data_IF_570327520846
#
_entry.id   IF_570327520846
#
_cell.length_a   1.000
_cell.length_b   1.000
_cell.length_c   1.000
_cell.angle_alpha   90.00
_cell.angle_beta   90.00
_cell.angle_gamma   90.00
#
_symmetry.space_group_name_H-M   'P 1'
#
loop_
_entity.id
_entity.type
_entity.pdbx_description
1 polymer ?
#
# COMPACT_ATOMS: atom_id res chain seq x y z
N UNK A 1 11.75 14.06 -5.42
CA UNK A 1 12.21 12.18 -5.27
C UNK A 1 11.99 11.96 -4.30
N UNK A 2 11.15 11.40 -3.50
CA UNK A 2 10.84 11.03 -2.00
C UNK A 2 11.18 9.65 -2.24
N UNK A 3 12.46 9.67 -1.54
CA UNK A 3 12.84 7.76 -1.64
C UNK A 3 11.75 6.95 -0.78
N UNK A 4 11.02 6.70 -0.97
CA UNK A 4 10.13 5.39 -0.53
C UNK A 4 11.20 3.92 0.41
N UNK A 5 10.83 3.88 1.11
CA UNK A 5 11.91 3.10 2.15
C UNK A 5 12.14 1.64 0.74
N UNK A 6 13.32 1.81 0.44
CA UNK A 6 13.41 0.75 -0.90
C UNK A 6 14.04 -0.39 0.11
N UNK A 7 13.54 -1.45 -1.01
CA UNK A 7 13.52 -2.53 -0.64
C UNK A 7 15.31 -2.90 -0.32
N UNK A 8 16.17 -2.14 -1.64
CA UNK A 8 17.56 -2.41 -1.47
C UNK A 8 18.16 -1.69 0.22
N UNK A 9 17.69 -1.22 1.02
CA UNK A 9 17.84 -0.90 2.22
C UNK A 9 17.93 -1.75 3.42
N UNK A 10 16.28 -2.66 2.86
CA UNK A 10 16.24 -3.81 4.59
C UNK A 10 17.00 -5.10 3.61
N UNK A 11 17.48 -5.44 2.14
CA UNK A 11 18.81 -5.89 1.54
C UNK A 11 19.83 -5.71 2.09
N UNK A 12 20.20 -4.52 2.12
CA UNK A 12 21.56 -3.91 2.87
C UNK A 12 21.34 -4.50 4.45
N UNK A 13 20.33 -4.22 5.42
CA UNK A 13 20.45 -4.49 7.27
C UNK A 13 20.25 -6.49 6.74
N UNK A 14 19.70 -7.38 5.88
CA UNK A 14 19.72 -8.48 5.79
C UNK A 14 20.77 -9.00 4.97
N UNK A 15 21.81 -8.58 4.44
CA UNK A 15 23.42 -9.00 4.32
C UNK A 15 23.89 -8.79 5.55
N UNK A 16 24.30 -8.03 6.00
CA UNK A 16 24.80 -7.20 7.28
C UNK A 16 24.58 -8.03 8.50
N UNK A 17 23.56 -8.00 8.76
CA UNK A 17 22.67 -8.49 10.09
C UNK A 17 22.91 -9.75 9.77
N UNK A 18 23.43 -11.11 10.14
CA UNK A 18 23.44 -12.64 9.97
C UNK A 18 21.50 -13.06 10.75
N UNK A 19 21.37 -12.04 11.99
CA UNK A 19 20.05 -12.43 12.79
C UNK A 19 19.32 -12.24 12.07
N UNK A 20 19.36 -11.58 11.16
CA UNK A 20 17.81 -10.94 10.12
C UNK A 20 17.85 -12.12 9.47
N UNK A 21 16.06 -12.94 9.24
CA UNK A 21 16.11 -14.25 8.16
C UNK A 21 15.57 -13.80 7.29
N UNK A 22 16.22 -13.62 6.19
CA UNK A 22 15.70 -12.95 4.66
C UNK A 22 14.50 -14.23 4.48
N UNK A 23 14.23 -15.19 4.76
CA UNK A 23 13.12 -15.98 4.31
C UNK A 23 12.12 -15.70 5.29
N UNK A 24 11.83 -14.86 6.10
CA UNK A 24 10.83 -14.64 7.23
C UNK A 24 10.80 -13.01 7.39
N UNK A 25 10.83 -11.84 6.82
CA UNK A 25 10.82 -10.85 6.79
C UNK A 25 9.27 -10.15 5.89
N UNK A 26 8.63 -9.49 7.03
CA UNK A 26 7.56 -9.13 6.40
C UNK A 26 8.04 -7.17 6.53
N UNK A 27 6.31 -6.71 6.17
CA UNK A 27 6.49 -5.37 6.13
C UNK A 27 4.76 -4.73 6.14
N UNK A 28 4.79 -3.75 7.09
CA UNK A 28 3.28 -3.50 7.70
C UNK A 28 3.41 -2.03 7.98
N UNK A 29 2.31 -1.54 7.56
CA UNK A 29 1.86 0.08 7.98
C UNK A 29 0.43 0.16 7.91
N UNK A 30 0.22 1.64 8.12
CA UNK A 30 -1.43 2.47 8.17
C UNK A 30 -1.58 3.38 7.73
N UNK A 31 -2.95 4.04 7.39
CA UNK A 31 -2.76 4.87 6.50
C UNK A 31 -1.73 4.81 5.23
N UNK A 32 -1.06 6.26 5.00
CA UNK A 32 -0.15 6.12 4.14
C UNK A 32 1.18 5.29 4.25
N UNK A 33 1.09 4.63 5.43
CA UNK A 33 2.30 2.97 5.99
C UNK A 33 1.65 2.20 5.58
N UNK A 34 0.26 1.60 4.98
CA UNK A 34 -0.86 0.95 4.25
C UNK A 34 0.04 1.15 2.85
N UNK A 35 -0.45 2.47 2.02
CA UNK A 35 -0.03 2.49 1.10
C UNK A 35 1.52 2.12 0.51
N UNK A 36 2.70 2.78 1.31
CA UNK A 36 3.21 2.27 1.31
C UNK A 36 3.86 1.24 1.47
N UNK A 37 3.05 -0.10 2.08
CA UNK A 37 3.21 -1.74 2.37
C UNK A 37 2.96 -1.81 0.96
N UNK A 38 2.22 -1.83 0.09
CA UNK A 38 1.34 -2.68 -0.76
C UNK A 38 2.34 -2.01 -1.74
N UNK A 39 2.92 -0.60 -2.03
CA UNK A 39 4.10 -0.18 -3.30
C UNK A 39 5.00 -0.39 -3.11
N UNK A 40 5.63 -0.65 -1.77
CA UNK A 40 6.73 -1.73 -1.48
C UNK A 40 6.83 -2.97 -1.94
N UNK A 41 5.96 -3.97 -1.74
CA UNK A 41 5.06 -4.95 -2.15
C UNK A 41 5.58 -5.59 -3.57
N UNK A 42 4.68 -4.38 -4.31
CA UNK A 42 4.28 -4.01 -6.05
C UNK A 42 5.87 -3.75 -6.18
N UNK A 43 6.61 -2.96 -5.87
CA UNK A 43 7.66 -2.67 -6.45
C UNK A 43 9.20 -3.71 -5.60
N UNK A 44 9.02 -4.55 -5.09
CA UNK A 44 10.20 -5.53 -4.73
C UNK A 44 10.36 -6.67 -5.63
N UNK A 45 11.07 -6.61 -6.56
CA UNK A 45 11.29 -7.23 -7.56
C UNK A 45 12.30 -8.52 -7.05
N UNK A 46 13.08 -8.07 -6.24
CA UNK A 46 14.05 -9.16 -5.88
C UNK A 46 13.42 -9.85 -4.45
N UNK A 47 12.79 -9.72 -3.98
CA UNK A 47 11.90 -10.65 -3.31
C UNK A 47 12.27 -10.61 -1.49
N UNK A 48 12.54 -9.59 -0.84
CA UNK A 48 13.51 -9.24 0.02
C UNK A 48 12.03 -9.08 0.86
N UNK A 49 10.29 -8.85 0.95
CA UNK A 49 9.27 -9.29 1.35
C UNK A 49 8.70 -10.14 1.51
N UNK A 50 8.04 -11.19 2.03
CA UNK A 50 7.13 -12.48 1.74
C UNK A 50 5.68 -11.99 2.18
N UNK A 51 5.66 -11.47 3.00
CA UNK A 51 4.39 -10.63 3.02
C UNK A 51 4.26 -9.56 3.58
N UNK A 52 3.36 -8.65 3.43
CA UNK A 52 2.75 -7.62 3.65
C UNK A 52 1.30 -7.26 4.50
N UNK A 53 0.94 -6.64 5.01
CA UNK A 53 0.15 -6.00 6.02
C UNK A 53 -0.78 -4.59 5.77
N UNK A 54 -1.27 -4.00 5.16
CA UNK A 54 -1.51 -2.74 4.67
C UNK A 54 -3.26 -2.62 5.59
N UNK A 55 -3.52 -1.75 6.15
CA UNK A 55 -4.60 -1.01 6.95
C UNK A 55 -4.73 0.35 7.11
N UNK A 56 -6.09 0.39 6.62
CA UNK A 56 -6.04 1.69 5.90
C UNK A 56 -5.76 1.89 4.93
N UNK A 57 -5.08 1.57 3.92
CA UNK A 57 -4.14 2.07 2.88
C UNK A 57 -4.92 3.45 1.88
N UNK A 58 -4.46 4.19 1.78
CA UNK A 58 -5.01 5.10 0.65
C UNK A 58 -4.12 3.95 -0.62
N UNK A 59 -4.94 4.20 -1.73
CA UNK A 59 -4.93 3.04 -3.09
C UNK A 59 -4.71 3.96 -4.51
N UNK A 60 -5.52 4.72 -4.27
CA UNK A 60 -5.68 5.78 -5.25
C UNK A 60 -5.73 7.28 -4.41
N UNK A 61 -4.96 7.96 -5.09
CA UNK A 61 -4.32 9.75 -4.58
C UNK A 61 -5.56 10.68 -5.05
N UNK A 62 -6.51 10.17 -5.83
CA UNK A 62 -7.65 10.74 -7.12
C UNK A 62 -8.78 10.52 -6.14
N UNK A 63 -8.89 9.76 -4.88
CA UNK A 63 -9.78 9.62 -4.17
C UNK A 63 -9.73 10.03 -2.73
N UNK A 64 -8.45 10.32 -2.34
CA UNK A 64 -8.11 11.41 -0.64
C UNK A 64 -8.62 12.82 -1.59
N UNK A 65 -8.73 13.62 0.25
CA UNK A 65 -9.28 14.96 0.00
C UNK A 65 -7.96 15.56 -0.46
N UNK A 66 -8.54 16.58 -1.40
CA UNK A 66 -7.37 17.89 -1.70
C UNK A 66 -6.93 18.28 -1.22
N UNK A 67 -7.39 19.32 0.04
CA UNK A 67 -6.14 19.88 0.76
C UNK A 67 -4.51 19.01 0.91
N UNK A 68 -4.87 17.99 1.36
CA UNK A 68 -3.94 17.06 1.26
C UNK A 68 -3.01 16.52 -0.07
N UNK A 69 -3.79 16.01 -0.81
CA UNK A 69 -3.29 15.23 -2.02
C UNK A 69 -2.79 16.74 -3.29
N UNK A 70 -3.44 17.80 -3.31
CA UNK A 70 -3.07 18.33 -3.85
C UNK A 70 -1.70 19.22 -3.16
N UNK A 71 -1.60 19.80 -2.03
CA UNK A 71 -0.64 20.12 -1.60
C UNK A 71 0.37 19.83 -1.96
N UNK A 72 0.15 18.43 -1.94
CA UNK A 72 1.71 16.89 -1.80
C UNK A 72 2.37 16.61 -3.14
N UNK A 73 0.77 16.41 -4.06
CA UNK A 73 0.69 15.95 -5.26
C UNK A 73 0.87 17.03 -6.66
N UNK A 74 -0.31 17.83 -6.24
CA UNK A 74 -0.55 18.94 -7.40
C UNK A 74 -1.53 18.79 -7.87
N UNK A 75 -2.32 19.21 -8.87
CA UNK A 75 -3.72 18.93 -9.59
C UNK A 75 -3.27 17.70 -10.52
N UNK A 76 -4.54 16.96 -10.60
CA UNK A 76 -4.68 15.57 -11.00
C UNK A 76 -4.92 16.29 -12.91
N UNK A 77 -4.47 16.59 -13.30
CA UNK A 77 -4.18 17.48 -15.05
C UNK A 77 -3.90 16.96 -15.59
N UNK A 78 -3.57 16.72 -16.82
CA UNK A 78 -2.42 16.29 -18.07
C UNK A 78 -1.62 17.79 -18.09
N UNK A 79 -2.14 18.91 -17.94
CA UNK A 79 -0.67 19.90 -18.09
C UNK A 79 -0.32 20.28 -16.46
N UNK A 80 -0.52 19.30 -15.00
CA UNK A 80 0.18 19.35 -14.04
C UNK A 80 0.77 18.21 -13.52
N UNK A 81 0.08 17.25 -13.19
CA UNK A 81 0.50 16.06 -12.17
C UNK A 81 0.13 14.90 -12.89
N UNK A 82 -0.96 14.85 -13.40
CA UNK A 82 -1.36 13.65 -14.29
C UNK A 82 -0.92 12.14 -13.89
N UNK A 83 0.22 12.37 -14.11
CA UNK A 83 1.62 11.28 -14.78
C UNK A 83 2.09 10.67 -13.08
N UNK A 84 2.35 11.93 -12.16
CA UNK A 84 2.20 11.18 -10.95
C UNK A 84 1.27 10.63 -10.32
N UNK A 85 0.09 10.84 -10.36
CA UNK A 85 -1.20 10.08 -9.68
C UNK A 85 -1.31 8.56 -10.53
N UNK A 86 -0.93 8.65 -11.54
CA UNK A 86 -1.21 7.29 -12.50
C UNK A 86 0.12 6.29 -11.60
N UNK A 87 0.99 7.03 -12.13
CA UNK A 87 2.28 6.30 -10.86
C UNK A 87 2.43 6.14 -9.75
N UNK A 88 1.58 7.13 -8.54
CA UNK A 88 1.38 6.76 -7.49
C UNK A 88 0.27 5.52 -7.12
N UNK A 89 -0.67 5.30 -8.35
CA UNK A 89 -1.67 3.97 -8.07
C UNK A 89 -0.98 3.09 -7.52
N UNK A 90 -1.80 2.10 -6.47
CA UNK A 90 -1.44 0.60 -6.18
C UNK A 90 -2.06 0.05 -7.12
N UNK A 91 -3.31 0.36 -7.82
CA UNK A 91 -4.51 -0.18 -8.18
C UNK A 91 -4.02 -1.09 -10.13
N UNK A 92 -2.59 -0.32 -9.84
CA UNK A 92 -2.42 0.03 -11.00
C UNK A 92 -0.47 -1.34 -11.15
N UNK A 93 -0.21 -1.70 -10.15
CA UNK A 93 0.47 -2.47 -9.61
C UNK A 93 0.18 -3.80 -9.12
N UNK A 94 -1.09 -3.98 -8.69
CA UNK A 94 -0.77 -5.44 -7.73
C UNK A 94 -0.34 -6.83 -8.18
N UNK A 95 -0.54 -6.75 -9.74
CA UNK A 95 0.07 -7.99 -10.22
C UNK A 95 1.11 -8.79 -9.68
N UNK A 96 2.34 -7.52 -9.28
CA UNK A 96 3.90 -7.88 -9.02
C UNK A 96 3.55 -8.32 -7.24
N UNK A 97 2.29 -8.47 -6.65
CA UNK A 97 1.68 -8.72 -5.50
C UNK A 97 1.48 -10.88 -5.65
N UNK A 98 1.14 -11.09 -6.55
CA UNK A 98 0.51 -12.25 -7.09
C UNK A 98 1.59 -13.67 -6.51
N UNK A 99 2.39 -13.47 -5.62
CA UNK A 99 3.12 -14.66 -5.10
C UNK A 99 4.03 -14.46 -3.70
N UNK A 100 3.13 -13.25 -2.90
CA UNK A 100 3.03 -12.68 -2.14
C UNK A 100 2.20 -12.53 -0.78
N UNK A 101 2.27 -13.05 0.48
CA UNK A 101 1.17 -13.20 1.35
C UNK A 101 0.63 -11.67 1.58
N UNK A 102 -0.46 -11.43 1.26
CA UNK A 102 -1.02 -9.53 0.97
C UNK A 102 -2.01 -10.24 2.22
N UNK A 103 -2.00 -9.06 3.32
CA UNK A 103 -3.13 -8.63 4.40
C UNK A 103 -4.07 -7.19 4.02
N UNK A 104 -5.14 -7.06 3.73
CA UNK A 104 -5.88 -5.96 3.86
C UNK A 104 -6.81 -5.81 4.79
N UNK A 105 -6.66 -4.44 5.83
CA UNK A 105 -7.50 -4.45 7.02
C UNK A 105 -8.02 -3.14 6.76
N UNK A 106 -9.70 -2.65 7.33
CA UNK A 106 -9.97 -1.61 6.67
C UNK A 106 -11.42 -1.54 7.87
N UNK A 107 -11.30 -0.22 8.24
CA UNK A 107 -12.86 -0.07 9.40
C UNK A 107 -13.83 0.58 8.05
N UNK A 108 -15.19 -0.04 7.83
CA UNK A 108 -16.49 0.49 7.57
C UNK A 108 -16.65 1.91 7.78
N UNK A 109 -16.39 2.72 9.24
CA UNK A 109 -16.91 4.25 9.09
C UNK A 109 -15.57 4.93 8.71
N UNK A 110 -14.40 4.54 8.28
CA UNK A 110 -13.09 5.81 8.22
C UNK A 110 -13.62 6.95 7.32
N UNK A 111 -13.86 7.73 7.93
CA UNK A 111 -14.04 8.85 7.36
C UNK A 111 -12.64 9.92 7.19
N UNK A 112 -11.32 9.61 7.06
CA UNK A 112 -10.35 10.23 6.58
C UNK A 112 -10.19 9.24 5.58
N UNK A 113 -9.61 8.11 5.71
CA UNK A 113 -9.08 7.21 4.43
C UNK A 113 -10.26 6.81 4.09
N UNK A 114 -11.24 7.02 3.41
CA UNK A 114 -12.77 5.96 2.80
C UNK A 114 -12.28 4.63 2.77
N UNK A 115 -13.08 3.86 3.16
CA UNK A 115 -13.26 2.80 2.87
C UNK A 115 -13.40 2.22 1.25
N UNK A 116 -13.53 2.97 0.48
CA UNK A 116 -13.83 2.92 -1.00
C UNK A 116 -12.07 2.54 -1.51
N UNK A 117 -10.94 2.95 -0.46
CA UNK A 117 -10.17 2.67 -1.32
C UNK A 117 -9.41 1.25 -1.29
N UNK A 118 -10.08 0.76 -0.23
CA UNK A 118 -10.05 -1.00 -0.13
C UNK A 118 -10.54 -1.58 -0.81
N UNK A 119 -11.68 -1.06 -0.72
CA UNK A 119 -12.94 -2.48 -1.57
C UNK A 119 -12.53 -1.97 -3.05
N UNK A 120 -11.95 -0.79 -3.61
CA UNK A 120 -11.06 -0.90 -5.33
C UNK A 120 -10.09 -1.57 -5.34
N UNK A 121 -9.31 -1.79 -4.17
CA UNK A 121 -7.97 -3.01 -4.10
C UNK A 121 -8.49 -4.42 -3.96
N UNK A 122 -9.23 -4.62 -3.25
CA UNK A 122 -9.65 -5.51 -2.81
C UNK A 122 -10.21 -6.68 -4.41
N UNK A 123 -11.38 -5.53 -5.19
CA UNK A 123 -11.61 -5.75 -6.86
C UNK A 123 -11.11 -6.00 -7.93
N UNK A 124 -9.32 -5.55 -7.45
CA UNK A 124 -8.53 -4.92 -8.45
C UNK A 124 -7.60 -6.86 -8.23
N UNK A 125 -7.69 -6.87 -7.35
CA UNK A 125 -7.09 -8.36 -6.51
C UNK A 125 -7.78 -9.63 -7.14
N UNK A 126 -8.99 -9.31 -6.72
CA UNK A 126 -9.90 -10.42 -7.46
C UNK A 126 -10.11 -10.87 -9.11
N UNK A 127 -10.27 -9.30 -9.46
CA UNK A 127 -10.21 -9.00 -11.37
C UNK A 127 -8.29 -10.05 -11.25
N UNK A 128 -7.79 -10.01 -10.89
CA UNK A 128 -6.58 -10.10 -11.39
C UNK A 128 -6.07 -11.71 -10.66
N UNK A 129 -6.98 -12.48 -9.98
CA UNK A 129 -7.01 -13.71 -9.61
C UNK A 129 -5.30 -13.81 -8.71
N UNK A 130 -5.97 -12.81 -7.63
CA UNK A 130 -4.24 -12.35 -6.88
C UNK A 130 -4.81 -13.01 -5.31
N UNK A 131 -4.26 -13.72 -4.71
CA UNK A 131 -4.78 -14.29 -3.29
C UNK A 131 -4.31 -13.33 -2.50
N UNK A 132 -5.28 -13.01 -1.10
CA UNK A 132 -4.98 -11.86 -0.27
C UNK A 132 -6.08 -12.10 0.98
N UNK A 133 -5.76 -11.86 2.20
CA UNK A 133 -6.36 -12.41 2.81
C UNK A 133 -7.10 -10.57 3.34
N UNK A 134 -8.32 -10.55 3.96
CA UNK A 134 -9.58 -9.68 4.15
C UNK A 134 -10.14 -9.34 5.83
N UNK A 135 -9.82 -7.91 6.19
CA UNK A 135 -10.22 -8.44 7.72
C UNK A 135 -11.33 -6.83 7.72
N UNK A 136 -12.35 -7.06 8.06
CA UNK A 136 -13.35 -5.68 7.81
C UNK A 136 -13.81 -5.35 9.11
N UNK A 137 -13.43 -4.17 9.81
CA UNK A 137 -14.08 -3.80 10.84
C UNK A 137 -14.93 -2.63 11.02
N UNK A 138 -16.40 -3.58 11.05
CA UNK A 138 -17.73 -2.64 11.17
C UNK A 138 -17.54 -1.66 12.50
N UNK A 139 -17.76 -0.57 12.02
CA UNK A 139 -18.25 0.68 12.66
C UNK A 139 -16.96 1.14 13.46
N UNK A 140 -15.49 1.05 13.00
CA UNK A 140 -14.75 1.24 13.14
C UNK A 140 -13.93 2.51 12.35
N UNK A 141 -13.72 3.86 12.79
CA UNK A 141 -13.09 4.93 11.59
C UNK A 141 -11.32 4.05 11.57
N UNK A 142 -10.38 5.87 11.38
CA UNK A 142 -9.49 5.23 10.77
C UNK A 142 -9.09 4.87 12.32
N UNK A 143 -8.84 5.76 13.11
CA UNK A 143 -8.66 5.04 14.48
C UNK A 143 -8.65 3.94 15.10
N UNK A 144 -8.23 2.62 14.87
CA UNK A 144 -8.40 1.44 15.23
C UNK A 144 -7.58 1.31 16.89
N UNK A 145 -7.94 1.42 17.64
CA UNK A 145 -7.32 0.97 19.38
C UNK A 145 -7.11 -0.41 19.09
N UNK A 146 -6.29 -1.05 18.96
CA UNK A 146 -5.61 -2.32 18.74
C UNK A 146 -5.48 -2.99 19.92
#
# INVERSE_FOLDING_TARGET
MYKVFSSAFYRYLQNKFSFIDRTRTAIWGWSYGGYATGMTLAMDLKGVFKCGMSVAPVTDWALYDSIYTERFMGLPTVADNLQGYEQGQLLNKVENIKNKMYYLIHGTLDDNVHYQQSLMLAKVLEQKDILFRQQVLFRVSMDIEM
#
